data_IF_806225875093
#
_entry.id   IF_806225875093
#
_cell.length_a   1.000
_cell.length_b   1.000
_cell.length_c   1.000
_cell.angle_alpha   90.00
_cell.angle_beta   90.00
_cell.angle_gamma   90.00
#
_symmetry.space_group_name_H-M   'P 1'
#
loop_
_entity.id
_entity.type
_entity.pdbx_description
1 polymer ?
#
# COMPACT_ATOMS: atom_id res chain seq x y z
N UNK A 1 -21.72 15.30 -6.16
CA UNK A 1 -21.56 13.77 -6.47
C UNK A 1 -21.01 11.94 -6.78
N UNK A 2 -21.13 11.79 -5.40
CA UNK A 2 -20.32 10.27 -4.91
C UNK A 2 -20.84 9.60 -6.05
N UNK A 3 -20.15 9.07 -7.37
CA UNK A 3 -20.76 7.86 -8.61
C UNK A 3 -20.91 6.89 -8.23
N UNK A 4 -19.98 6.18 -6.84
CA UNK A 4 -19.84 4.78 -6.32
C UNK A 4 -20.04 5.01 -5.09
N UNK A 5 -21.03 3.79 -4.56
CA UNK A 5 -21.50 3.28 -3.22
C UNK A 5 -20.48 3.07 -2.28
N UNK A 6 -20.32 2.98 -1.09
CA UNK A 6 -19.33 2.76 -0.48
C UNK A 6 -18.72 1.40 -0.32
N UNK A 7 -19.55 0.10 -0.98
CA UNK A 7 -19.08 -0.93 -1.02
C UNK A 7 -18.72 -1.30 -2.84
N UNK A 8 -18.92 -0.33 -3.90
CA UNK A 8 -18.57 -1.03 -4.65
C UNK A 8 -16.56 -0.76 -5.38
N UNK A 9 -16.00 -1.61 -5.93
CA UNK A 9 -14.91 -1.34 -5.76
C UNK A 9 -14.82 -0.70 -7.33
N UNK A 10 -14.15 0.41 -7.58
CA UNK A 10 -13.46 1.18 -8.60
C UNK A 10 -12.87 0.90 -9.35
N UNK A 11 -12.62 1.07 -10.73
CA UNK A 11 -11.89 -0.08 -11.59
C UNK A 11 -10.73 -0.04 -11.40
N UNK A 12 -10.32 0.99 -10.56
CA UNK A 12 -8.51 1.20 -10.26
C UNK A 12 -8.03 0.29 -9.27
N UNK A 13 -9.59 -0.01 -8.36
CA UNK A 13 -9.18 -0.68 -6.95
C UNK A 13 -9.18 -2.32 -7.46
N UNK A 14 -9.77 -2.37 -8.24
CA UNK A 14 -9.91 -3.74 -9.23
C UNK A 14 -8.83 -4.33 -9.60
N UNK A 15 -7.65 -3.20 -10.58
CA UNK A 15 -6.55 -3.06 -10.89
C UNK A 15 -5.84 -3.16 -10.39
N UNK A 16 -5.76 -2.44 -9.55
CA UNK A 16 -4.60 -2.72 -8.39
C UNK A 16 -4.66 -4.10 -7.44
N UNK A 17 -5.88 -4.40 -7.14
CA UNK A 17 -6.09 -5.85 -6.54
C UNK A 17 -5.27 -7.12 -7.72
N UNK A 18 -5.80 -7.07 -8.60
CA UNK A 18 -5.64 -8.06 -10.11
C UNK A 18 -3.89 -7.63 -10.33
N UNK A 19 -3.29 -6.87 -9.97
CA UNK A 19 -1.83 -6.43 -10.18
C UNK A 19 -1.29 -7.31 -9.02
N UNK A 20 -1.66 -7.31 -7.69
CA UNK A 20 -1.12 -7.34 -6.32
C UNK A 20 -1.25 -9.19 -6.28
N UNK A 21 -2.48 -9.23 -6.56
CA UNK A 21 -3.33 -11.10 -6.54
C UNK A 21 -1.34 -11.86 -7.56
N UNK A 22 -1.57 -10.99 -8.99
CA UNK A 22 -0.66 -11.16 -9.62
C UNK A 22 0.83 -11.86 -9.59
N UNK A 23 1.20 -10.84 -8.44
CA UNK A 23 2.66 -10.55 -8.50
C UNK A 23 2.74 -11.29 -7.01
N UNK A 24 1.79 -11.46 -6.31
CA UNK A 24 1.76 -12.43 -5.04
C UNK A 24 2.39 -13.52 -5.56
N UNK A 25 0.99 -14.23 -6.69
CA UNK A 25 1.60 -15.31 -7.12
C UNK A 25 2.99 -15.90 -7.61
N UNK A 26 3.67 -15.03 -8.08
CA UNK A 26 5.14 -15.10 -8.18
C UNK A 26 6.09 -14.97 -7.08
N UNK A 27 5.81 -14.62 -5.94
CA UNK A 27 6.45 -14.45 -4.81
C UNK A 27 7.08 -12.82 -4.70
N UNK A 28 6.29 -11.67 -5.37
CA UNK A 28 6.89 -10.63 -5.62
C UNK A 28 6.51 -10.11 -4.48
N UNK A 29 7.01 -8.86 -3.96
CA UNK A 29 6.16 -7.49 -3.08
C UNK A 29 5.72 -6.88 -4.02
N UNK A 30 4.80 -5.69 -3.55
CA UNK A 30 4.02 -4.86 -4.00
C UNK A 30 4.16 -3.42 -3.66
N UNK A 31 5.18 -2.16 -4.10
CA UNK A 31 4.94 -1.23 -3.60
C UNK A 31 4.01 -0.07 -4.03
N UNK A 32 2.80 0.08 -3.65
CA UNK A 32 1.90 1.15 -4.30
C UNK A 32 1.93 2.72 -3.90
N UNK A 33 2.15 3.00 -4.22
CA UNK A 33 1.82 4.66 -4.25
C UNK A 33 1.05 5.41 -4.40
N UNK A 34 0.15 6.10 -3.06
CA UNK A 34 -0.43 7.04 -3.52
C UNK A 34 -0.51 8.33 -3.10
N UNK A 35 -1.23 9.26 -4.05
CA UNK A 35 -0.54 10.76 -3.38
C UNK A 35 -2.23 11.02 -3.32
N UNK A 36 -2.89 11.76 -2.20
CA UNK A 36 -4.16 12.02 -2.07
C UNK A 36 -3.88 14.00 -1.43
N UNK A 37 -5.04 14.17 -2.04
CA UNK A 37 -4.72 15.79 -1.79
C UNK A 37 -5.58 16.30 -0.77
N UNK A 38 -5.83 15.25 0.09
CA UNK A 38 -7.04 15.62 1.08
C UNK A 38 -8.62 15.79 1.40
N UNK A 39 -8.99 14.48 1.28
CA UNK A 39 -9.79 14.71 2.93
C UNK A 39 -10.51 13.04 3.24
N UNK A 40 -10.25 12.25 2.91
CA UNK A 40 -10.22 10.96 3.32
C UNK A 40 -9.30 9.89 3.01
N UNK A 41 -9.28 9.13 4.23
CA UNK A 41 -8.52 8.44 4.19
C UNK A 41 -8.68 7.46 3.30
N UNK A 42 -8.27 7.09 2.24
CA UNK A 42 -8.51 6.26 0.91
C UNK A 42 -7.80 4.97 1.17
N UNK A 43 -6.37 5.27 1.94
CA UNK A 43 -5.44 4.64 2.37
C UNK A 43 -6.12 2.71 3.16
N UNK A 44 -6.99 3.34 4.06
CA UNK A 44 -7.60 2.77 5.06
C UNK A 44 -8.38 1.47 4.08
N UNK A 45 -9.14 2.25 2.69
CA UNK A 45 -10.19 1.45 2.14
C UNK A 45 -9.38 0.64 1.33
N UNK A 46 -8.13 1.14 0.52
CA UNK A 46 -7.81 0.34 -0.06
C UNK A 46 -6.58 -1.01 0.68
N UNK A 47 -6.26 -0.58 1.75
CA UNK A 47 -6.06 -1.78 2.43
C UNK A 47 -6.91 -2.98 2.94
N UNK A 48 -8.16 -2.15 3.58
CA UNK A 48 -9.11 -3.37 3.71
C UNK A 48 -9.52 -4.23 2.35
N UNK A 49 -9.51 -3.81 1.34
CA UNK A 49 -10.11 -4.58 0.32
C UNK A 49 -9.06 -5.38 -0.23
N UNK A 50 -7.49 -5.03 0.08
CA UNK A 50 -6.46 -6.07 -0.40
C UNK A 50 -6.42 -7.01 0.87
N UNK A 51 -6.78 -6.63 2.16
CA UNK A 51 -6.89 -7.78 2.88
C UNK A 51 -7.58 -8.68 2.75
N UNK A 52 -8.83 -7.89 2.78
CA UNK A 52 -9.96 -8.82 1.91
C UNK A 52 -9.89 -10.44 1.23
N UNK A 53 -8.96 -9.71 0.03
CA UNK A 53 -8.03 -10.56 -0.54
C UNK A 53 -7.49 -11.72 -0.18
N UNK A 54 -7.05 -11.67 1.16
CA UNK A 54 -5.91 -12.37 1.67
C UNK A 54 -4.69 -11.85 1.48
N UNK A 55 -4.24 -10.63 1.25
CA UNK A 55 -3.25 -10.00 0.97
C UNK A 55 -2.73 -9.40 2.31
N UNK A 56 -1.46 -9.76 2.61
CA UNK A 56 -0.76 -9.00 4.01
C UNK A 56 -0.49 -7.63 3.73
N UNK A 57 -0.74 -6.34 4.23
CA UNK A 57 -0.82 -5.10 4.25
C UNK A 57 -0.50 -4.09 4.47
N UNK A 58 0.53 -3.17 4.71
CA UNK A 58 1.07 -2.61 5.70
C UNK A 58 0.89 -1.36 5.02
N UNK A 59 0.08 0.07 5.74
CA UNK A 59 0.71 1.24 5.53
C UNK A 59 1.64 2.40 6.35
N UNK A 60 2.25 3.36 5.06
CA UNK A 60 3.24 4.05 6.05
C UNK A 60 2.76 4.86 5.61
N UNK A 61 2.61 5.55 7.08
CA UNK A 61 1.99 7.00 7.69
C UNK A 61 2.43 8.47 7.43
N UNK A 62 2.47 9.22 7.91
CA UNK A 62 2.90 10.28 8.07
C UNK A 62 2.98 10.60 9.53
N UNK A 63 2.36 9.61 10.15
CA UNK A 63 2.59 9.30 11.55
C UNK A 63 4.04 8.43 11.89
N UNK A 64 4.32 7.93 11.01
CA UNK A 64 5.56 7.05 11.27
C UNK A 64 7.10 8.30 10.96
N UNK A 65 7.72 8.63 12.34
CA UNK A 65 8.75 9.68 12.30
C UNK A 65 9.78 8.80 11.27
N UNK A 66 10.51 9.84 10.50
CA UNK A 66 11.18 10.11 9.87
C UNK A 66 12.64 8.76 9.69
N UNK A 67 13.31 9.08 11.02
CA UNK A 67 14.06 8.30 11.53
C UNK A 67 13.86 6.91 11.43
N UNK A 68 12.42 6.63 11.14
CA UNK A 68 11.97 5.41 12.02
C UNK A 68 11.63 4.39 10.51
N UNK A 69 11.33 5.11 9.32
CA UNK A 69 10.84 4.68 8.22
C UNK A 69 11.05 3.04 7.70
N UNK A 70 12.50 3.67 7.64
CA UNK A 70 13.64 2.46 7.30
C UNK A 70 13.77 1.43 8.21
N UNK A 71 13.34 0.99 9.52
CA UNK A 71 13.42 0.10 10.00
C UNK A 71 12.05 -0.05 10.44
N UNK A 72 11.14 0.61 10.31
CA UNK A 72 9.70 0.40 10.18
C UNK A 72 9.25 -0.34 8.78
N UNK A 73 9.65 -0.12 7.91
CA UNK A 73 9.30 -1.17 6.54
C UNK A 73 10.28 -2.47 6.96
N UNK A 74 11.48 -2.33 6.99
CA UNK A 74 12.21 -3.69 7.24
C UNK A 74 11.37 -4.66 8.17
N UNK A 75 10.95 -4.53 8.80
CA UNK A 75 9.84 -5.15 10.01
C UNK A 75 8.58 -5.56 9.20
N UNK A 76 8.51 -4.55 8.53
CA UNK A 76 7.07 -4.82 7.39
C UNK A 76 7.12 -5.93 6.75
N UNK A 77 8.50 -5.97 5.88
CA UNK A 77 9.20 -7.16 5.18
C UNK A 77 9.86 -8.29 6.10
N UNK A 78 9.83 -7.95 6.75
CA UNK A 78 10.52 -9.71 8.21
C UNK A 78 9.36 -10.33 8.24
N UNK A 79 7.91 -9.36 8.41
CA UNK A 79 6.65 -10.10 8.72
C UNK A 79 6.33 -10.72 7.73
N UNK A 80 6.74 -10.44 6.50
CA UNK A 80 6.32 -11.07 5.30
C UNK A 80 5.23 -10.47 4.47
N UNK A 81 5.24 -9.35 4.38
CA UNK A 81 3.80 -8.18 4.10
C UNK A 81 4.21 -8.52 2.53
N UNK A 82 2.88 -8.72 1.64
CA UNK A 82 2.78 -8.57 0.18
C UNK A 82 2.66 -7.48 -0.42
N UNK A 83 1.96 -6.60 0.72
CA UNK A 83 2.01 -5.21 -0.33
C UNK A 83 2.23 -3.91 0.55
N UNK A 84 3.15 -2.90 0.28
CA UNK A 84 3.14 -1.71 0.79
C UNK A 84 2.48 -0.14 0.53
N UNK A 85 1.67 0.51 1.05
CA UNK A 85 1.20 1.49 0.33
C UNK A 85 1.42 2.34 1.51
N UNK A 86 2.02 3.48 0.67
CA UNK A 86 2.55 5.11 1.05
C UNK A 86 2.69 6.15 0.25
N UNK A 87 2.91 7.12 0.59
CA UNK A 87 2.55 8.73 -0.10
C UNK A 87 3.99 8.51 -0.36
N UNK A 88 4.72 8.68 -1.84
CA UNK A 88 5.72 9.32 -2.27
C UNK A 88 6.76 10.37 -1.56
N UNK A 89 6.00 10.73 -1.15
CA UNK A 89 6.74 12.42 -0.49
C UNK A 89 7.40 11.80 1.11
N UNK A 90 6.74 10.61 1.52
CA UNK A 90 7.65 9.64 2.39
C UNK A 90 8.39 9.33 2.57
N UNK A 91 9.01 8.87 1.48
CA UNK A 91 10.25 8.14 0.81
C UNK A 91 11.30 8.86 -0.10
N UNK A 92 11.24 10.17 -0.37
CA UNK A 92 11.80 10.57 -0.82
C UNK A 92 13.20 10.69 -0.67
N UNK A 93 13.66 10.24 0.82
CA UNK A 93 14.53 10.36 1.13
C UNK A 93 15.55 9.47 1.37
N UNK A 94 15.69 8.82 0.05
CA UNK A 94 16.94 7.78 0.07
C UNK A 94 16.83 6.50 0.57
N UNK A 95 15.30 6.29 0.86
CA UNK A 95 15.04 4.86 1.26
C UNK A 95 15.37 3.74 0.41
N UNK A 96 16.22 2.55 0.46
CA UNK A 96 16.45 1.86 -0.35
C UNK A 96 15.16 0.25 -0.40
N UNK A 97 14.24 0.19 -1.42
CA UNK A 97 13.60 -0.50 -1.23
C UNK A 97 13.16 -2.09 -2.23
N UNK A 98 14.50 -2.20 -2.12
CA UNK A 98 14.79 -3.68 -2.90
C UNK A 98 14.00 -4.92 -2.81
N UNK A 99 13.65 -4.73 -1.68
CA UNK A 99 12.76 -5.59 -1.37
C UNK A 99 11.47 -5.58 -2.21
N UNK A 100 10.93 -4.86 -3.06
CA UNK A 100 9.79 -4.53 -4.11
C UNK A 100 10.18 -4.12 -5.27
N UNK A 101 9.85 -5.39 -6.29
CA UNK A 101 10.77 -5.47 -7.77
C UNK A 101 9.71 -4.59 -8.82
#
# INVERSE_FOLDING_TARGET
PSIFGSEALMPKEQALLDLCLTEKAKGRKVLAYTVYSGTRDTTARLKRLLEHAGLKVAVLRASVDTARREDWILDQVDRGIDVLITNPELVKTGLDLLDFP
#
